data_IF_433418036635
#
_entry.id   IF_433418036635
#
_cell.length_a   1.000
_cell.length_b   1.000
_cell.length_c   1.000
_cell.angle_alpha   90.00
_cell.angle_beta   90.00
_cell.angle_gamma   90.00
#
_symmetry.space_group_name_H-M   'P 1'
#
loop_
_entity.id
_entity.type
_entity.pdbx_description
1 polymer ?
#
# COMPACT_ATOMS: atom_id res chain seq x y z
N UNK A 1 -8.36 61.06 -47.90
CA UNK A 1 -7.95 61.13 -46.28
C UNK A 1 -8.05 60.13 -45.37
N UNK A 2 -7.61 59.33 -45.13
CA UNK A 2 -6.84 58.26 -44.18
C UNK A 2 -7.39 58.19 -42.98
N UNK A 3 -8.21 57.84 -41.96
CA UNK A 3 -8.16 58.20 -40.06
C UNK A 3 -7.86 57.11 -39.84
N UNK A 4 -6.89 56.67 -39.60
CA UNK A 4 -6.47 55.74 -38.54
C UNK A 4 -6.57 55.76 -37.11
N UNK A 5 -7.86 55.44 -36.56
CA UNK A 5 -8.29 55.91 -35.49
C UNK A 5 -7.14 54.50 -34.42
N UNK A 6 -6.43 55.70 -33.04
CA UNK A 6 -5.51 54.94 -31.93
C UNK A 6 -6.54 54.84 -31.19
N UNK A 7 -7.16 53.74 -30.71
CA UNK A 7 -7.41 52.79 -29.61
C UNK A 7 -6.27 53.14 -28.60
N UNK A 8 -6.67 54.11 -27.58
CA UNK A 8 -5.73 54.21 -26.23
C UNK A 8 -6.98 53.63 -25.37
N UNK A 9 -5.71 52.14 -25.28
CA UNK A 9 -6.04 51.21 -24.02
C UNK A 9 -5.37 51.64 -23.04
N UNK A 10 -6.43 52.46 -22.06
CA UNK A 10 -5.33 52.91 -20.87
C UNK A 10 -4.72 51.07 -19.94
N UNK A 11 -3.70 51.30 -19.66
CA UNK A 11 -2.95 50.52 -19.17
C UNK A 11 -3.01 50.87 -17.31
N UNK A 12 -4.34 49.65 -17.16
CA UNK A 12 -3.87 49.84 -15.97
C UNK A 12 -2.87 48.85 -15.06
N UNK A 13 -2.05 49.28 -15.00
CA UNK A 13 -0.68 48.52 -14.30
C UNK A 13 -0.95 47.68 -12.96
N UNK A 14 -1.56 46.44 -12.76
CA UNK A 14 -1.41 45.62 -11.50
C UNK A 14 0.15 45.30 -11.26
N UNK A 15 1.38 46.27 -10.51
CA UNK A 15 2.49 45.35 -9.50
C UNK A 15 2.14 44.30 -9.39
N UNK A 16 1.74 42.97 -9.37
CA UNK A 16 1.70 41.98 -9.24
C UNK A 16 3.18 41.45 -8.60
N UNK A 17 3.50 41.36 -6.69
CA UNK A 17 4.76 41.41 -6.47
C UNK A 17 5.65 40.31 -6.96
N UNK A 18 6.71 40.70 -7.22
CA UNK A 18 7.42 39.93 -8.21
C UNK A 18 8.16 38.59 -7.04
N UNK A 19 6.78 37.51 -6.17
CA UNK A 19 7.81 36.71 -5.16
C UNK A 19 7.13 35.31 -5.23
N UNK A 20 6.17 35.62 -6.10
CA UNK A 20 5.06 33.97 -5.76
C UNK A 20 6.37 32.86 -6.70
N UNK A 21 6.80 33.26 -7.93
CA UNK A 21 6.83 32.31 -8.95
C UNK A 21 7.98 31.60 -8.52
N UNK A 22 8.84 31.75 -7.82
CA UNK A 22 10.37 30.76 -7.09
C UNK A 22 9.62 29.27 -6.37
N UNK A 23 8.37 29.61 -5.43
CA UNK A 23 7.65 28.18 -5.04
C UNK A 23 6.81 28.02 -5.93
N UNK A 24 6.23 28.10 -6.94
CA UNK A 24 5.72 27.39 -7.78
C UNK A 24 6.27 26.66 -8.63
N UNK A 25 7.37 27.29 -9.08
CA UNK A 25 8.52 26.12 -9.94
C UNK A 25 9.20 24.99 -9.01
N UNK A 26 9.36 25.22 -7.82
CA UNK A 26 9.67 23.89 -6.65
C UNK A 26 8.51 23.23 -6.24
N UNK A 27 7.36 23.75 -6.25
CA UNK A 27 6.26 23.26 -5.55
C UNK A 27 5.64 21.85 -6.68
N UNK A 28 6.26 22.53 -8.00
CA UNK A 28 5.45 21.21 -9.27
C UNK A 28 6.62 20.62 -9.21
N UNK A 29 7.59 20.73 -9.24
CA UNK A 29 9.01 19.85 -9.36
C UNK A 29 8.73 18.61 -8.39
N UNK A 30 8.74 19.14 -7.24
CA UNK A 30 8.48 18.20 -6.00
C UNK A 30 7.34 16.80 -6.38
N UNK A 31 6.43 18.07 -6.38
CA UNK A 31 4.86 17.71 -6.67
C UNK A 31 4.53 16.19 -7.98
N UNK A 32 5.88 16.30 -8.77
CA UNK A 32 6.33 15.45 -9.82
C UNK A 32 6.97 14.32 -9.67
N UNK A 33 7.73 14.20 -8.30
CA UNK A 33 8.29 13.01 -7.64
C UNK A 33 7.53 12.31 -6.54
N UNK A 34 6.58 13.46 -6.26
CA UNK A 34 5.69 12.28 -5.02
C UNK A 34 4.51 11.59 -5.70
N UNK A 35 4.26 12.06 -7.54
CA UNK A 35 3.35 11.39 -7.91
C UNK A 35 3.76 9.58 -7.80
N UNK A 36 4.83 9.52 -8.40
CA UNK A 36 5.82 8.57 -8.63
C UNK A 36 5.97 7.16 -7.17
N UNK A 37 6.39 7.98 -6.26
CA UNK A 37 6.75 7.71 -5.05
C UNK A 37 5.13 6.85 -4.34
N UNK A 38 4.54 7.53 -4.67
CA UNK A 38 2.99 7.50 -4.43
C UNK A 38 2.56 6.39 -4.94
N UNK A 39 2.67 5.84 -6.50
CA UNK A 39 2.67 4.68 -7.11
C UNK A 39 3.59 3.38 -6.85
N UNK A 40 4.53 3.87 -6.21
CA UNK A 40 6.12 2.79 -5.83
C UNK A 40 5.13 2.40 -4.74
N UNK A 41 4.53 3.56 -3.34
CA UNK A 41 3.92 2.90 -2.08
C UNK A 41 2.48 1.74 -2.49
N UNK A 42 2.10 2.42 -3.48
CA UNK A 42 0.66 1.70 -3.92
C UNK A 42 1.00 -0.01 -4.36
N UNK A 43 2.10 -0.25 -4.91
CA UNK A 43 2.62 -1.68 -5.30
C UNK A 43 3.20 -2.03 -4.33
N UNK A 44 3.73 -1.52 -3.83
CA UNK A 44 4.47 -1.95 -2.49
C UNK A 44 3.35 -2.80 -1.52
N UNK A 45 2.31 -1.56 -0.77
CA UNK A 45 1.17 -2.18 -0.28
C UNK A 45 0.64 -3.68 -0.85
N UNK A 46 -0.09 -3.11 -2.08
CA UNK A 46 -0.66 -4.24 -2.76
C UNK A 46 0.36 -5.75 -3.01
N UNK A 47 1.42 -5.47 -2.85
CA UNK A 47 2.33 -6.35 -2.97
C UNK A 47 2.51 -7.20 -1.38
N UNK A 48 2.70 -6.51 -0.58
CA UNK A 48 3.00 -6.91 0.85
C UNK A 48 1.35 -7.40 0.93
N UNK A 49 0.13 -7.05 0.82
CA UNK A 49 -1.31 -7.53 1.04
C UNK A 49 -1.32 -8.99 0.38
N UNK A 50 -0.90 -8.66 -1.06
CA UNK A 50 -1.46 -10.05 -1.66
C UNK A 50 -0.05 -11.28 -1.17
N UNK A 51 0.50 -10.84 -0.95
CA UNK A 51 2.07 -12.12 -0.12
C UNK A 51 1.47 -12.56 1.35
N UNK A 52 0.60 -11.67 1.98
CA UNK A 52 -0.11 -11.91 3.43
C UNK A 52 -1.21 -12.61 3.30
N UNK A 53 -2.13 -11.98 2.17
CA UNK A 53 -3.07 -13.30 1.67
C UNK A 53 -2.54 -14.75 0.73
N UNK A 54 -1.85 -14.68 -0.17
CA UNK A 54 -1.53 -15.77 -0.56
C UNK A 54 -1.03 -16.59 0.48
N UNK A 55 -0.17 -16.34 1.80
CA UNK A 55 0.61 -16.57 2.96
C UNK A 55 -0.77 -17.55 3.55
N UNK A 56 -2.39 -16.55 3.80
CA UNK A 56 -3.02 -16.95 4.53
C UNK A 56 -3.98 -17.84 3.89
N UNK A 57 -4.09 -18.23 2.22
CA UNK A 57 -4.08 -18.64 1.77
C UNK A 57 -3.87 -20.27 1.53
N UNK A 58 -2.86 -20.18 1.66
CA UNK A 58 -2.03 -21.30 1.29
C UNK A 58 -2.05 -22.39 3.09
N UNK A 59 -1.60 -21.79 3.90
CA UNK A 59 -2.34 -22.29 5.12
C UNK A 59 -3.60 -22.43 5.33
N UNK A 60 -4.34 -21.87 4.51
CA UNK A 60 -5.33 -22.76 4.98
C UNK A 60 -6.08 -23.82 4.27
N UNK A 61 -5.20 -23.48 2.88
CA UNK A 61 -5.91 -24.77 1.90
C UNK A 61 -5.15 -25.98 2.25
N UNK A 62 -3.62 -26.01 2.93
CA UNK A 62 -2.41 -26.86 2.83
C UNK A 62 -1.97 -27.12 4.64
N UNK A 63 -2.20 -28.02 5.25
CA UNK A 63 -1.90 -28.56 6.38
C UNK A 63 -0.43 -28.95 6.36
N UNK A 64 0.71 -29.01 5.51
CA UNK A 64 1.84 -29.31 5.50
C UNK A 64 3.09 -28.26 5.62
N UNK A 65 1.70 -26.91 4.95
CA UNK A 65 2.08 -25.55 4.95
C UNK A 65 2.50 -25.29 6.36
N UNK A 66 1.43 -25.19 7.18
CA UNK A 66 0.97 -25.21 8.42
C UNK A 66 2.42 -25.76 9.49
N UNK A 67 2.53 -26.83 9.18
CA UNK A 67 3.82 -27.33 10.02
C UNK A 67 5.03 -27.33 9.62
N UNK A 68 5.43 -26.45 8.22
CA UNK A 68 6.99 -25.65 8.10
C UNK A 68 6.85 -24.49 8.72
N UNK A 69 5.54 -23.75 8.28
CA UNK A 69 5.36 -22.36 9.20
C UNK A 69 5.78 -22.84 10.28
N UNK A 70 4.90 -23.49 11.19
CA UNK A 70 5.29 -24.11 13.22
C UNK A 70 6.33 -24.11 13.37
N UNK A 71 7.67 -24.88 12.14
CA UNK A 71 8.94 -25.28 12.37
C UNK A 71 9.93 -23.33 12.15
N UNK A 72 9.49 -22.94 11.28
CA UNK A 72 9.75 -21.97 11.15
C UNK A 72 9.53 -20.60 11.61
N UNK A 73 8.54 -20.04 11.61
CA UNK A 73 8.32 -19.03 12.29
C UNK A 73 6.98 -19.24 13.27
N UNK A 74 7.31 -19.54 14.19
CA UNK A 74 5.70 -19.95 15.05
C UNK A 74 4.84 -18.83 15.31
N UNK A 75 4.95 -17.64 15.46
CA UNK A 75 4.70 -16.45 15.91
C UNK A 75 3.42 -16.36 14.70
N UNK A 76 4.01 -16.58 13.42
CA UNK A 76 3.01 -16.13 12.42
C UNK A 76 1.83 -17.49 12.42
N UNK A 77 1.47 -18.73 12.76
CA UNK A 77 0.66 -19.62 12.90
C UNK A 77 0.11 -19.23 14.61
N UNK A 78 0.68 -18.71 15.42
CA UNK A 78 -0.28 -18.46 16.47
C UNK A 78 -0.94 -17.41 16.32
N UNK A 79 -0.77 -16.04 15.32
CA UNK A 79 -1.81 -15.26 15.17
C UNK A 79 -3.25 -15.58 14.09
N UNK A 80 -2.19 -16.78 13.20
CA UNK A 80 -3.22 -17.56 12.64
C UNK A 80 -4.51 -18.19 13.31
N UNK A 81 -3.86 -19.02 14.23
CA UNK A 81 -4.96 -19.35 15.59
C UNK A 81 -5.67 -18.55 16.23
N UNK A 82 -5.26 -17.65 16.50
CA UNK A 82 -5.94 -16.04 17.41
C UNK A 82 -6.93 -15.63 16.72
N UNK A 83 -6.62 -15.48 14.81
CA UNK A 83 -7.46 -14.56 14.03
C UNK A 83 -8.51 -15.88 14.12
N UNK A 84 -8.60 -17.60 13.81
CA UNK A 84 -9.74 -18.12 13.62
C UNK A 84 -10.36 -18.50 14.92
N UNK A 85 -10.14 -18.52 16.22
CA UNK A 85 -10.69 -17.87 17.52
C UNK A 85 -11.40 -16.67 17.39
N UNK A 86 -11.01 -15.94 16.96
CA UNK A 86 -12.28 -14.32 16.80
C UNK A 86 -13.20 -14.65 15.87
N UNK A 87 -12.98 -15.21 14.91
CA UNK A 87 -13.87 -15.67 13.79
C UNK A 87 -14.43 -16.75 14.48
N UNK A 88 -14.74 -17.56 15.58
CA UNK A 88 -15.17 -18.86 16.33
C UNK A 88 -14.81 -20.30 15.94
N UNK A 89 -14.07 -20.37 15.19
CA UNK A 89 -13.23 -21.49 14.64
C UNK A 89 -12.50 -22.27 15.61
N UNK A 90 -12.90 -22.81 16.50
CA UNK A 90 -12.21 -23.91 17.59
C UNK A 90 -11.44 -24.74 16.76
N UNK A 91 -10.40 -25.55 17.65
CA UNK A 91 -9.84 -26.72 17.62
C UNK A 91 -8.95 -27.16 16.30
N UNK A 92 -8.76 -26.31 15.17
CA UNK A 92 -7.56 -26.45 14.39
C UNK A 92 -6.35 -26.80 14.92
N UNK A 93 -6.03 -25.91 16.01
CA UNK A 93 -4.99 -26.10 16.87
C UNK A 93 -4.71 -27.90 16.93
N UNK A 94 -5.42 -28.44 17.99
CA UNK A 94 -5.35 -29.71 18.11
C UNK A 94 -5.14 -30.74 17.03
N UNK A 95 -6.30 -30.90 15.63
CA UNK A 95 -6.40 -31.30 14.74
C UNK A 95 -4.95 -31.03 14.07
N UNK A 96 -4.59 -30.65 13.78
CA UNK A 96 -3.24 -30.10 12.92
C UNK A 96 -2.11 -30.62 14.34
N UNK A 97 -1.98 -30.50 15.36
CA UNK A 97 -0.88 -31.60 16.38
C UNK A 97 -1.08 -33.21 15.79
N UNK A 98 -2.10 -33.64 16.23
CA UNK A 98 -2.72 -34.60 16.03
C UNK A 98 -2.25 -35.47 14.78
N UNK A 99 -2.66 -34.71 13.30
CA UNK A 99 -2.21 -35.02 12.61
C UNK A 99 -0.38 -35.01 11.94
N UNK A 100 0.07 -33.99 13.03
CA UNK A 100 1.61 -33.96 12.97
C UNK A 100 2.54 -35.37 13.52
N UNK A 101 2.14 -35.23 15.30
CA UNK A 101 2.38 -36.76 16.05
C UNK A 101 1.95 -37.57 14.92
N UNK A 102 0.87 -38.19 13.77
CA UNK A 102 0.42 -39.82 13.47
C UNK A 102 1.38 -39.24 12.29
N UNK A 103 2.18 -38.59 11.96
CA UNK A 103 3.45 -38.36 10.74
C UNK A 103 4.70 -39.06 11.21
N UNK A 104 4.90 -39.00 12.41
CA UNK A 104 6.17 -38.94 12.95
C UNK A 104 6.48 -40.48 13.73
N UNK A 105 5.00 -41.33 13.78
CA UNK A 105 5.24 -43.16 13.99
C UNK A 105 5.16 -43.23 12.76
#
# INVERSE_FOLDING_TARGET
MSKTGRTVAGGFSVSAGRNRSLVCCTWVSVMRWTKKFLKGVIVLELLGVFGAYSLFHMMNNSRDFRNTMNRRFPSILEVFYQSNEWAGVYGIRERDHEAWSAKQD
#
